data_IF_023763754136
#
_entry.id   IF_023763754136
#
_cell.length_a   1.000
_cell.length_b   1.000
_cell.length_c   1.000
_cell.angle_alpha   90.00
_cell.angle_beta   90.00
_cell.angle_gamma   90.00
#
_symmetry.space_group_name_H-M   'P 1'
#
loop_
_entity.id
_entity.type
_entity.pdbx_description
1 polymer ?
#
# COMPACT_ATOMS: atom_id res chain seq x y z
N UNK A 1 8.95 4.93 -16.06
CA UNK A 1 9.45 5.52 -14.51
C UNK A 1 10.83 4.67 -14.26
N UNK A 2 10.96 3.36 -15.02
CA UNK A 2 12.43 2.45 -14.90
C UNK A 2 13.62 3.69 -14.97
N UNK A 3 13.38 4.43 -15.77
CA UNK A 3 14.56 5.59 -16.44
C UNK A 3 14.61 6.47 -15.30
N UNK A 4 14.00 6.92 -14.57
CA UNK A 4 14.37 7.96 -13.48
C UNK A 4 14.74 6.99 -12.43
N UNK A 5 14.24 6.02 -11.92
CA UNK A 5 14.88 5.12 -10.79
C UNK A 5 16.24 5.15 -10.90
N UNK A 6 16.61 4.31 -12.33
CA UNK A 6 18.32 4.49 -12.44
C UNK A 6 18.94 5.94 -13.08
N UNK A 7 18.27 6.72 -13.17
CA UNK A 7 19.31 8.17 -13.13
C UNK A 7 19.34 8.85 -11.69
N UNK A 8 18.63 8.26 -10.88
CA UNK A 8 18.45 8.65 -9.06
C UNK A 8 20.07 7.61 -8.86
N UNK A 9 20.05 6.56 -9.03
CA UNK A 9 20.57 5.98 -8.59
C UNK A 9 22.40 6.09 -9.55
N UNK A 10 22.48 6.61 -10.76
CA UNK A 10 23.55 6.92 -11.37
C UNK A 10 24.19 8.56 -10.60
N UNK A 11 23.28 9.53 -10.58
CA UNK A 11 23.79 10.93 -9.93
C UNK A 11 23.96 10.56 -8.52
N UNK A 12 23.57 10.03 -7.47
CA UNK A 12 23.67 9.52 -6.51
C UNK A 12 25.08 8.67 -6.14
N UNK A 13 25.47 7.83 -7.21
CA UNK A 13 26.61 7.16 -6.80
C UNK A 13 27.80 8.06 -7.49
N UNK A 14 27.48 8.88 -8.53
CA UNK A 14 28.54 9.90 -9.26
C UNK A 14 28.84 10.73 -7.99
N UNK A 15 27.92 11.59 -7.41
CA UNK A 15 27.78 12.35 -6.61
C UNK A 15 28.28 12.37 -4.75
N UNK A 16 28.19 11.05 -4.73
CA UNK A 16 28.02 10.14 -3.21
C UNK A 16 27.45 10.39 -2.27
N UNK A 17 26.08 10.45 -3.33
CA UNK A 17 24.75 10.71 -1.78
C UNK A 17 23.98 9.19 -1.41
N UNK A 18 24.52 8.46 -0.75
CA UNK A 18 23.66 7.07 -0.27
C UNK A 18 22.72 7.74 0.35
N UNK A 19 21.94 8.17 0.38
CA UNK A 19 20.56 8.13 1.10
C UNK A 19 19.79 8.58 -0.52
N UNK A 20 20.05 8.83 -1.13
CA UNK A 20 19.39 8.71 -2.64
C UNK A 20 19.72 7.64 -3.70
N UNK A 21 21.12 7.20 -3.08
CA UNK A 21 21.16 5.72 -3.88
C UNK A 21 20.50 4.84 -3.32
N UNK A 22 20.47 4.75 -2.13
CA UNK A 22 19.30 3.83 -1.18
C UNK A 22 18.09 3.80 -1.94
N UNK A 23 17.76 5.17 -2.05
CA UNK A 23 15.94 5.29 -2.12
C UNK A 23 15.29 5.32 -3.41
N UNK A 24 16.81 5.14 -4.36
CA UNK A 24 16.53 4.90 -6.12
C UNK A 24 16.70 3.28 -6.04
N UNK A 25 17.27 2.85 -5.12
CA UNK A 25 17.27 1.50 -5.31
C UNK A 25 16.13 0.73 -5.05
N UNK A 26 15.63 1.22 -3.63
CA UNK A 26 14.26 0.95 -3.44
C UNK A 26 13.15 1.14 -4.39
N UNK A 27 13.03 1.77 -5.32
CA UNK A 27 12.43 2.20 -6.56
C UNK A 27 12.37 1.67 -7.85
N UNK A 28 13.66 1.11 -7.67
CA UNK A 28 13.85 0.06 -8.82
C UNK A 28 13.52 -1.28 -8.52
N UNK A 29 14.11 -1.70 -7.25
CA UNK A 29 13.47 -2.97 -6.60
C UNK A 29 11.99 -2.95 -6.81
N UNK A 30 11.18 -2.42 -6.78
CA UNK A 30 10.07 -2.26 -6.93
C UNK A 30 9.24 -2.19 -7.81
N UNK A 31 9.76 -1.27 -8.73
CA UNK A 31 9.37 -1.43 -10.31
C UNK A 31 9.72 -3.18 -11.04
N UNK A 32 10.43 -3.51 -10.40
CA UNK A 32 11.05 -4.67 -11.21
C UNK A 32 10.01 -5.87 -10.79
N UNK A 33 10.19 -6.38 -9.57
CA UNK A 33 8.67 -6.65 -8.65
C UNK A 33 7.78 -6.34 -9.32
N UNK A 34 6.87 -5.48 -9.71
CA UNK A 34 5.65 -5.02 -10.51
C UNK A 34 5.76 -5.28 -12.10
N UNK A 35 6.95 -5.54 -12.12
CA UNK A 35 6.96 -6.00 -14.10
C UNK A 35 7.17 -7.09 -14.43
N UNK A 36 6.91 -7.95 -13.09
CA UNK A 36 6.71 -9.74 -13.25
C UNK A 36 8.96 -9.90 -12.84
N UNK A 37 9.63 -9.08 -12.40
CA UNK A 37 11.29 -9.62 -12.60
C UNK A 37 10.73 -9.93 -10.75
N UNK A 38 10.19 -10.59 -9.84
CA UNK A 38 9.85 -10.61 -8.54
C UNK A 38 11.16 -10.93 -7.75
N UNK A 39 11.76 -11.64 -7.96
CA UNK A 39 12.54 -12.45 -7.24
C UNK A 39 13.89 -11.39 -7.34
N UNK A 40 14.23 -10.42 -8.22
CA UNK A 40 15.25 -9.24 -8.58
C UNK A 40 14.99 -8.65 -7.39
N UNK A 41 13.63 -7.89 -8.12
CA UNK A 41 12.91 -6.84 -7.45
C UNK A 41 12.97 -6.93 -5.79
N UNK A 42 12.83 -8.07 -5.14
CA UNK A 42 12.90 -8.38 -3.69
C UNK A 42 14.21 -7.66 -3.14
N UNK A 43 15.58 -8.76 -4.25
CA UNK A 43 17.07 -8.21 -3.90
C UNK A 43 17.07 -6.92 -4.03
N UNK A 44 16.75 -6.11 -4.39
CA UNK A 44 17.05 -5.00 -4.95
C UNK A 44 16.10 -3.98 -3.80
N UNK A 45 15.51 -4.25 -3.22
CA UNK A 45 14.25 -3.91 -2.30
C UNK A 45 15.32 -3.96 -1.28
N UNK A 46 15.50 -4.97 -0.52
CA UNK A 46 16.62 -5.28 0.74
C UNK A 46 17.97 -4.88 0.74
N UNK A 47 18.35 -4.68 -0.29
CA UNK A 47 20.32 -4.17 -0.43
C UNK A 47 19.58 -2.66 0.10
N UNK A 48 18.40 -2.42 -0.97
CA UNK A 48 18.24 -0.46 -0.64
C UNK A 48 17.64 -0.41 0.60
N UNK A 49 16.98 -1.33 1.45
CA UNK A 49 16.56 -0.87 2.68
C UNK A 49 17.87 -1.35 3.51
N UNK A 50 18.65 -1.61 3.32
CA UNK A 50 20.14 -2.02 4.57
C UNK A 50 20.81 -0.77 3.85
N UNK A 51 21.24 -0.87 2.90
CA UNK A 51 22.24 0.71 2.66
C UNK A 51 21.39 2.14 3.30
N UNK A 52 19.90 2.08 3.13
CA UNK A 52 18.83 3.11 3.34
C UNK A 52 18.88 3.22 4.77
N UNK A 53 19.15 2.44 6.17
CA UNK A 53 19.29 2.31 7.40
C UNK A 53 21.06 2.21 7.69
N UNK A 54 21.48 2.23 6.63
CA UNK A 54 22.97 2.66 6.97
C UNK A 54 23.54 3.89 7.42
N UNK A 55 22.33 4.89 6.27
CA UNK A 55 22.89 6.29 6.39
C UNK A 55 22.34 6.77 7.60
N UNK A 56 21.57 5.94 8.87
CA UNK A 56 20.75 6.48 9.92
C UNK A 56 19.23 7.14 9.64
N UNK A 57 18.85 7.18 8.22
CA UNK A 57 17.62 8.03 7.76
C UNK A 57 16.60 7.24 8.30
N UNK A 58 15.57 7.56 8.60
CA UNK A 58 14.25 6.90 9.53
C UNK A 58 13.26 7.25 8.34
N UNK A 59 13.45 8.85 7.81
CA UNK A 59 12.18 9.09 7.36
C UNK A 59 11.94 8.43 5.64
N UNK A 60 9.96 8.24 5.33
CA UNK A 60 10.18 7.01 4.59
C UNK A 60 10.36 5.68 4.87
N UNK A 61 11.10 5.57 6.06
CA UNK A 61 11.14 3.92 6.38
C UNK A 61 9.59 3.18 6.22
N UNK A 62 8.72 3.65 6.64
CA UNK A 62 7.28 3.26 6.25
C UNK A 62 6.95 2.70 5.08
N UNK A 63 7.33 3.48 4.77
CA UNK A 63 6.95 3.12 2.80
C UNK A 63 7.88 2.74 2.22
N UNK A 64 9.39 2.44 2.40
CA UNK A 64 10.09 1.17 2.05
C UNK A 64 9.75 -0.21 2.39
N UNK A 65 9.37 -0.15 3.73
CA UNK A 65 8.96 -1.10 4.15
C UNK A 65 7.67 -2.15 3.37
N UNK A 66 6.82 -1.13 3.37
CA UNK A 66 5.63 -1.31 2.64
C UNK A 66 6.00 -1.80 0.99
N UNK A 67 6.85 -0.91 0.47
CA UNK A 67 6.89 -1.66 -0.96
C UNK A 67 8.10 -3.19 -1.29
N UNK A 68 8.68 -3.42 -0.11
CA UNK A 68 8.97 -4.46 0.10
C UNK A 68 8.08 -5.56 0.60
N UNK A 69 7.22 -5.08 1.75
CA UNK A 69 6.02 -6.14 1.74
C UNK A 69 5.17 -6.62 0.42
N UNK A 70 4.77 -5.49 -0.16
CA UNK A 70 3.96 -5.69 -1.32
C UNK A 70 4.63 -6.31 -2.57
N UNK A 71 6.32 -6.43 -2.51
CA UNK A 71 7.19 -7.77 -3.39
C UNK A 71 6.66 -8.83 -2.65
N UNK A 72 7.08 -9.02 -1.83
CA UNK A 72 6.52 -10.33 -1.25
C UNK A 72 5.46 -10.91 -1.07
N UNK A 73 4.29 -10.42 -1.27
CA UNK A 73 2.82 -10.59 -1.22
C UNK A 73 2.66 -11.41 -2.84
N UNK A 74 3.24 -10.21 -3.35
CA UNK A 74 3.83 -10.64 -5.32
C UNK A 74 4.10 -12.23 -5.45
N UNK A 75 5.41 -12.19 -4.98
CA UNK A 75 5.61 -13.62 -4.49
C UNK A 75 4.84 -14.64 -4.38
N UNK A 76 4.05 -14.04 -3.16
CA UNK A 76 2.87 -15.66 -2.60
C UNK A 76 3.62 -15.72 -0.80
N UNK A 77 4.74 -14.35 -0.36
CA UNK A 77 5.36 -14.58 0.92
C UNK A 77 4.59 -13.85 1.83
N UNK A 78 2.83 -14.37 1.71
CA UNK A 78 2.22 -13.57 2.63
C UNK A 78 2.91 -13.81 4.18
N UNK A 79 3.38 -14.39 5.22
CA UNK A 79 3.72 -14.37 5.91
C UNK A 79 4.82 -13.26 6.38
N UNK A 80 5.98 -13.35 5.61
CA UNK A 80 6.98 -12.01 5.50
C UNK A 80 6.15 -10.92 5.32
N UNK A 81 5.11 -10.48 4.32
CA UNK A 81 4.74 -9.17 3.89
C UNK A 81 3.78 -9.06 5.27
N UNK A 82 2.98 -9.99 6.31
CA UNK A 82 2.52 -9.46 7.39
C UNK A 82 3.61 -8.91 8.38
N UNK A 83 4.75 -9.90 8.57
CA UNK A 83 5.86 -9.63 9.19
C UNK A 83 6.41 -7.95 9.00
N UNK A 84 6.83 -7.78 7.62
CA UNK A 84 6.89 -6.90 7.13
C UNK A 84 6.14 -5.31 7.45
N UNK A 85 5.01 -5.60 7.35
CA UNK A 85 3.45 -4.50 7.98
C UNK A 85 3.73 -4.21 9.10
N UNK A 86 3.96 -5.11 9.96
CA UNK A 86 4.29 -5.08 11.68
C UNK A 86 5.37 -4.17 12.24
N UNK A 87 6.06 -4.05 11.18
CA UNK A 87 7.54 -3.62 11.56
C UNK A 87 7.09 -2.18 10.77
N UNK A 88 6.37 -1.82 10.00
CA UNK A 88 6.44 -0.42 9.49
C UNK A 88 5.61 0.14 10.26
N UNK A 89 4.11 -0.69 10.80
CA UNK A 89 3.37 0.07 11.61
C UNK A 89 4.01 0.41 13.22
N UNK A 90 4.89 -0.42 13.20
CA UNK A 90 5.73 0.00 14.89
C UNK A 90 6.76 1.40 14.34
N UNK A 91 7.21 1.49 13.76
CA UNK A 91 8.21 2.47 13.10
C UNK A 91 6.97 3.56 13.25
N UNK A 92 5.95 3.73 12.31
CA UNK A 92 4.82 4.90 12.20
C UNK A 92 4.15 5.19 13.78
N UNK A 93 4.04 4.17 14.73
CA UNK A 93 3.50 4.56 16.02
C UNK A 93 5.01 4.90 16.75
N UNK A 94 6.26 4.68 16.63
CA UNK A 94 7.37 5.05 17.40
C UNK A 94 7.69 6.63 16.83
N UNK A 95 7.66 6.90 15.65
CA UNK A 95 8.22 8.32 14.81
C UNK A 95 7.14 8.97 14.67
N UNK A 96 6.04 8.90 14.42
CA UNK A 96 4.83 9.68 14.20
C UNK A 96 4.82 9.75 12.77
N UNK A 97 5.14 9.22 11.44
CA UNK A 97 5.36 9.36 10.57
C UNK A 97 3.91 8.42 9.67
N UNK A 98 2.85 8.96 10.10
CA UNK A 98 1.40 8.72 10.01
C UNK A 98 0.82 8.44 8.61
N UNK A 99 1.41 9.12 7.75
CA UNK A 99 0.96 9.73 6.18
C UNK A 99 0.14 7.94 5.62
N UNK A 100 1.32 7.22 5.97
CA UNK A 100 1.15 6.05 5.08
C UNK A 100 -0.05 4.99 5.84
N UNK A 101 -0.47 5.11 7.44
CA UNK A 101 -0.51 4.58 7.97
C UNK A 101 -2.04 3.35 7.43
N UNK A 102 -2.97 4.68 7.01
CA UNK A 102 -4.38 3.80 6.37
C UNK A 102 -4.04 2.73 5.42
N UNK A 103 -2.73 2.70 4.56
CA UNK A 103 -2.64 1.80 3.59
C UNK A 103 -1.94 0.44 4.29
N UNK A 104 -1.06 1.11 5.13
CA UNK A 104 -0.30 -0.15 5.51
C UNK A 104 -1.68 -1.06 6.90
N UNK A 105 -3.02 -0.70 7.32
CA UNK A 105 -3.82 -1.10 8.29
C UNK A 105 -4.11 -2.05 6.67
N UNK A 106 -4.84 -1.52 5.88
CA UNK A 106 -6.02 -1.70 4.43
C UNK A 106 -4.92 -2.87 4.03
N UNK A 107 -4.09 -2.77 3.68
CA UNK A 107 -2.55 -3.85 2.61
C UNK A 107 -2.53 -4.86 3.96
N UNK A 108 -2.61 -4.99 5.49
CA UNK A 108 -2.54 -5.86 6.49
C UNK A 108 -3.63 -6.68 6.44
N UNK A 109 -5.25 -5.98 6.29
CA UNK A 109 -6.39 -6.19 5.95
C UNK A 109 -6.29 -7.66 5.44
N UNK A 110 -5.82 -6.66 3.88
CA UNK A 110 -5.94 -7.96 2.46
C UNK A 110 -5.14 -9.57 2.82
N UNK A 111 -3.96 -8.99 3.03
CA UNK A 111 -3.36 -10.42 3.18
C UNK A 111 -3.68 -10.86 4.67
N UNK A 112 -4.38 -10.66 5.71
CA UNK A 112 -5.42 -11.45 7.18
C UNK A 112 -6.53 -12.18 6.09
N UNK A 113 -7.32 -11.13 5.36
CA UNK A 113 -8.20 -12.04 4.21
C UNK A 113 -8.57 -12.87 3.75
N UNK A 114 -6.85 -12.68 2.53
CA UNK A 114 -6.25 -14.27 1.89
C UNK A 114 -6.11 -15.60 3.08
N UNK A 115 -5.89 -15.54 3.92
CA UNK A 115 -5.38 -16.46 5.30
C UNK A 115 -7.17 -16.86 5.89
N UNK A 116 -7.95 -16.09 5.52
CA UNK A 116 -9.35 -16.47 6.09
C UNK A 116 -10.12 -15.99 7.63
N UNK A 117 -8.90 -15.01 8.12
CA UNK A 117 -8.74 -14.30 8.74
C UNK A 117 -9.92 -13.17 8.58
N UNK A 118 -11.25 -13.37 8.60
CA UNK A 118 -12.38 -12.07 8.16
C UNK A 118 -12.68 -11.32 8.85
N UNK A 119 -12.63 -11.73 10.57
CA UNK A 119 -13.17 -10.51 11.60
C UNK A 119 -11.76 -9.98 11.92
N UNK A 120 -10.10 -10.25 11.94
CA UNK A 120 -9.31 -9.21 11.98
C UNK A 120 -9.30 -8.54 10.93
N UNK A 121 -9.50 -9.03 9.47
CA UNK A 121 -9.44 -8.11 8.03
C UNK A 121 -10.39 -7.21 8.51
N UNK A 122 -11.54 -7.56 8.31
CA UNK A 122 -12.60 -6.26 8.68
C UNK A 122 -12.26 -5.19 10.01
N UNK A 123 -11.84 -5.44 10.67
CA UNK A 123 -11.32 -4.64 12.04
C UNK A 123 -10.01 -3.63 11.35
N UNK A 124 -9.46 -4.03 10.44
CA UNK A 124 -7.89 -3.47 9.98
C UNK A 124 -8.93 -2.75 9.11
N UNK A 125 -9.40 -2.93 7.97
CA UNK A 125 -9.96 -2.19 7.28
C UNK A 125 -11.25 -0.72 7.34
N UNK A 126 -11.69 -0.96 8.54
CA UNK A 126 -12.55 -0.34 9.38
C UNK A 126 -10.68 0.82 9.99
N UNK A 127 -9.98 0.07 10.60
CA UNK A 127 -9.12 1.22 11.31
C UNK A 127 -8.42 2.17 10.29
N UNK A 128 -8.30 1.16 8.66
CA UNK A 128 -7.76 1.95 7.86
C UNK A 128 -8.81 3.39 7.33
N UNK A 129 -9.76 3.17 7.46
CA UNK A 129 -10.86 3.76 6.75
C UNK A 129 -11.03 4.92 8.19
N UNK A 130 -11.08 4.82 9.05
CA UNK A 130 -11.12 5.82 10.02
C UNK A 130 -9.48 7.02 9.82
N UNK A 131 -8.31 6.43 10.11
CA UNK A 131 -7.26 6.83 10.12
C UNK A 131 -7.60 8.06 8.68
N UNK A 132 -8.10 7.09 7.38
CA UNK A 132 -8.11 8.02 6.10
C UNK A 132 -8.47 9.17 6.61
N UNK A 133 -9.58 9.20 6.64
CA UNK A 133 -10.46 10.10 7.44
C UNK A 133 -10.08 11.61 8.33
N UNK A 134 -9.15 10.98 9.18
CA UNK A 134 -8.50 11.70 10.35
C UNK A 134 -8.01 12.57 9.72
N UNK A 135 -7.17 11.74 8.55
CA UNK A 135 -6.23 12.82 7.98
C UNK A 135 -6.45 13.53 6.51
N UNK A 136 -8.16 13.31 6.16
CA UNK A 136 -8.45 13.84 5.10
C UNK A 136 -8.07 13.16 3.62
N UNK A 137 -7.37 11.84 3.70
CA UNK A 137 -6.60 11.46 2.89
C UNK A 137 -7.51 10.93 2.06
N UNK A 138 -8.34 11.29 1.21
CA UNK A 138 -9.55 10.81 0.46
C UNK A 138 -8.89 9.87 -0.74
N UNK A 139 -7.51 9.72 -1.14
CA UNK A 139 -7.63 8.20 -1.27
C UNK A 139 -7.75 7.36 -0.58
N UNK A 140 -6.79 7.37 0.47
CA UNK A 140 -6.86 6.05 1.22
C UNK A 140 -8.00 6.07 1.49
N UNK A 141 -8.70 7.21 2.22
CA UNK A 141 -10.27 6.69 2.06
C UNK A 141 -10.89 5.86 1.42
N UNK A 142 -11.10 5.92 -0.19
CA UNK A 142 -11.59 5.15 -1.11
C UNK A 142 -10.99 4.25 -1.26
N UNK A 143 -9.63 3.74 -1.08
CA UNK A 143 -9.46 2.39 -1.34
C UNK A 143 -9.61 1.39 -0.12
N UNK A 144 -9.54 1.81 1.41
CA UNK A 144 -10.11 1.64 2.52
C UNK A 144 -11.61 0.76 2.28
N UNK A 145 -12.21 1.92 1.97
CA UNK A 145 -13.78 1.74 1.60
C UNK A 145 -14.01 0.97 0.77
N UNK A 146 -13.69 0.50 -0.50
CA UNK A 146 -13.64 -0.13 -1.53
C UNK A 146 -13.15 -2.07 -0.62
N UNK A 147 -12.05 -1.74 -0.31
CA UNK A 147 -11.57 -3.11 0.51
C UNK A 147 -12.74 -2.85 1.20
N UNK A 148 -13.18 -3.14 2.27
CA UNK A 148 -14.66 -3.15 3.31
C UNK A 148 -15.53 -3.56 2.16
N UNK A 149 -15.97 -2.86 1.46
CA UNK A 149 -17.07 -2.87 0.48
C UNK A 149 -17.08 -4.42 0.08
N UNK A 150 -15.78 -4.67 -0.57
CA UNK A 150 -15.90 -5.81 -1.21
C UNK A 150 -15.79 -7.03 -0.50
N UNK A 151 -15.38 -6.77 0.79
CA UNK A 151 -15.91 -8.13 2.22
C UNK A 151 -17.13 -7.91 2.63
N UNK A 152 -17.54 -6.84 2.50
CA UNK A 152 -19.33 -7.01 2.87
C UNK A 152 -20.08 -7.86 1.83
N UNK A 153 -19.97 -7.40 0.54
CA UNK A 153 -20.09 -7.92 -0.98
C UNK A 153 -20.08 -9.05 -0.73
N UNK A 154 -18.75 -9.74 -0.34
CA UNK A 154 -18.72 -11.42 -0.51
C UNK A 154 -19.76 -11.99 0.72
N UNK A 155 -19.77 -11.07 1.92
CA UNK A 155 -20.55 -11.92 3.25
C UNK A 155 -22.16 -11.69 2.87
N UNK A 156 -22.57 -10.99 1.38
CA UNK A 156 -24.15 -10.65 0.86
C UNK A 156 -24.71 -9.37 1.54
N UNK A 157 -23.41 -8.72 1.91
CA UNK A 157 -24.12 -7.04 3.16
C UNK A 157 -24.47 -6.00 1.71
N UNK A 158 -24.76 -6.31 0.63
CA UNK A 158 -24.68 -5.66 -0.32
C UNK A 158 -24.93 -4.59 -0.41
N UNK A 159 -26.02 -4.37 0.42
CA UNK A 159 -26.86 -2.38 1.15
C UNK A 159 -25.42 -1.86 1.89
N UNK A 160 -25.07 -2.13 2.29
CA UNK A 160 -23.84 -1.92 4.03
C UNK A 160 -22.95 -1.11 2.65
N UNK A 161 -22.32 -2.13 1.89
CA UNK A 161 -21.39 -2.15 0.96
C UNK A 161 -21.64 -0.75 0.06
N UNK A 162 -22.69 -0.84 -0.45
CA UNK A 162 -22.91 0.38 -1.09
C UNK A 162 -23.05 1.63 -0.40
N UNK A 163 -23.84 1.62 1.15
CA UNK A 163 -23.78 2.60 1.68
C UNK A 163 -22.69 3.29 2.45
N UNK A 164 -21.77 2.28 1.78
CA UNK A 164 -20.16 2.89 2.67
C UNK A 164 -19.67 3.70 1.71
N UNK A 165 -19.09 2.87 0.24
CA UNK A 165 -18.34 3.34 -0.80
C UNK A 165 -19.38 4.57 -1.26
N UNK A 166 -20.19 4.64 -1.62
CA UNK A 166 -20.95 5.20 -2.74
C UNK A 166 -20.75 6.83 -2.34
N UNK A 167 -20.88 7.11 -1.16
CA UNK A 167 -20.32 8.83 -0.92
C UNK A 167 -19.13 9.24 -0.89
N UNK A 168 -17.94 8.00 -0.83
CA UNK A 168 -16.82 8.49 -0.91
C UNK A 168 -16.06 8.57 -2.23
N UNK A 169 -17.03 7.43 -2.82
CA UNK A 169 -16.86 7.60 -4.23
C UNK A 169 -17.48 9.37 -4.60
N UNK A 170 -18.45 9.49 -4.51
CA UNK A 170 -18.93 10.69 -5.00
C UNK A 170 -18.47 11.96 -4.47
N UNK A 171 -17.29 11.76 -3.27
CA UNK A 171 -16.80 13.32 -3.26
C UNK A 171 -15.65 13.25 -4.49
N UNK A 172 -15.59 12.07 -5.37
CA UNK A 172 -14.52 12.94 -6.56
C UNK A 172 -15.13 13.74 -7.15
N UNK A 173 -14.87 14.65 -8.29
CA UNK A 173 -14.82 15.65 -9.19
C UNK A 173 -13.92 14.83 -10.29
N UNK A 174 -12.71 14.58 -10.39
CA UNK A 174 -11.68 13.88 -11.39
C UNK A 174 -11.23 12.99 -11.23
N UNK A 175 -10.04 12.73 -11.84
CA UNK A 175 -9.25 11.58 -11.69
C UNK A 175 -9.90 10.17 -11.90
N UNK A 176 -11.32 10.06 -12.71
CA UNK A 176 -12.21 8.74 -13.10
C UNK A 176 -11.22 7.52 -14.28
N UNK A 177 -10.24 8.60 -15.12
CA UNK A 177 -9.21 7.48 -15.46
C UNK A 177 -7.91 6.33 -14.59
N UNK A 178 -8.65 6.96 -13.34
CA UNK A 178 -7.07 6.48 -12.35
C UNK A 178 -7.46 5.07 -12.12
N UNK A 179 -6.72 4.20 -11.84
CA UNK A 179 -7.55 2.66 -11.28
C UNK A 179 -8.29 2.88 -10.36
N UNK A 180 -8.08 3.51 -9.24
CA UNK A 180 -8.67 3.47 -7.81
C UNK A 180 -10.13 3.67 -8.11
N UNK A 181 -10.53 4.82 -8.95
CA UNK A 181 -11.69 5.17 -9.52
C UNK A 181 -12.40 4.56 -10.36
N UNK A 182 -11.71 3.56 -11.19
CA UNK A 182 -12.52 2.76 -12.09
C UNK A 182 -12.95 1.26 -11.49
N UNK A 183 -11.78 0.77 -10.38
CA UNK A 183 -12.62 -0.13 -9.67
C UNK A 183 -13.15 0.55 -8.91
N UNK A 184 -13.39 1.24 -7.97
CA UNK A 184 -14.42 1.63 -6.90
C UNK A 184 -15.95 1.85 -8.00
N UNK A 185 -15.63 2.36 -9.14
CA UNK A 185 -17.11 2.38 -10.21
C UNK A 185 -17.44 1.05 -10.52
N UNK A 186 -16.74 0.29 -11.26
CA UNK A 186 -16.75 -1.04 -11.35
C UNK A 186 -17.83 -1.89 -10.00
N UNK A 187 -16.98 -1.59 -8.68
CA UNK A 187 -17.67 -2.02 -7.61
C UNK A 187 -19.31 -1.63 -7.36
N UNK A 188 -19.24 -0.25 -7.78
CA UNK A 188 -20.96 0.64 -7.36
C UNK A 188 -21.73 -0.24 -8.09
N UNK A 189 -21.20 -0.28 -9.43
CA UNK A 189 -21.99 -1.11 -10.90
C UNK A 189 -22.46 -2.13 -10.67
N UNK A 190 -21.77 -3.34 -9.78
CA UNK A 190 -22.20 -4.41 -9.50
C UNK A 190 -22.85 -4.63 -8.33
N UNK A 191 -22.53 -3.82 -7.32
CA UNK A 191 -23.39 -3.40 -6.04
C UNK A 191 -25.09 -2.92 -6.47
N UNK A 192 -24.97 -2.19 -7.28
CA UNK A 192 -26.90 -1.73 -7.84
C UNK A 192 -27.33 -2.38 -8.62
N UNK A 193 -26.58 -3.14 -9.46
CA UNK A 193 -27.26 -4.00 -10.11
C UNK A 193 -28.49 -5.39 -9.65
N UNK A 194 -28.84 -5.33 -8.95
CA UNK A 194 -29.89 -6.20 -8.37
C UNK A 194 -31.30 -6.39 -8.06
#
# INVERSE_FOLDING_TARGET
>A
MDERADQVVAVATEQGFPFWGAAGLMYRGWLKAKNGEVTEGISLLHRGLMAYRATGAEIQMPTFIALLAKACDIAGGIDESLTLLDDALQIVERTGERWLAAELNRHKGQLLLLQGHFVAAEELYHKALGIAREQEAKLWELRAAASLARLRRDQGRRTEARDLLAPVYGWFTEGFDTQDLKEAKALLDELGGA
#
